data_IF_962751929495
#
_entry.id   IF_962751929495
#
_cell.length_a   1.000
_cell.length_b   1.000
_cell.length_c   1.000
_cell.angle_alpha   90.00
_cell.angle_beta   90.00
_cell.angle_gamma   90.00
#
_symmetry.space_group_name_H-M   'P 1'
#
loop_
_entity.id
_entity.type
_entity.pdbx_description
1 polymer ?
#
# COMPACT_ATOMS: atom_id res chain seq x y z
N UNK A 1 -24.45 3.32 -18.20
CA UNK A 1 -25.28 3.13 -17.99
C UNK A 1 -26.16 3.81 -17.05
N UNK A 2 -25.79 4.12 -15.96
CA UNK A 2 -26.22 5.22 -15.03
C UNK A 2 -26.28 6.48 -15.19
N UNK A 3 -25.20 7.20 -15.58
CA UNK A 3 -25.47 8.31 -16.19
C UNK A 3 -26.24 8.75 -17.22
N UNK A 4 -26.74 7.90 -18.18
CA UNK A 4 -27.87 8.18 -19.14
C UNK A 4 -28.98 8.23 -18.22
N UNK A 5 -29.50 6.99 -17.10
CA UNK A 5 -30.80 7.08 -16.50
C UNK A 5 -31.04 8.23 -15.96
N UNK A 6 -29.95 8.91 -15.10
CA UNK A 6 -29.87 9.92 -14.37
C UNK A 6 -30.26 11.09 -15.38
N UNK A 7 -29.71 11.71 -16.33
CA UNK A 7 -30.33 12.32 -17.43
C UNK A 7 -31.45 12.48 -17.98
N UNK A 8 -31.70 11.40 -18.70
CA UNK A 8 -33.26 11.16 -18.95
C UNK A 8 -33.93 10.88 -17.90
N UNK A 9 -33.75 10.63 -16.27
CA UNK A 9 -35.03 10.70 -15.42
C UNK A 9 -34.76 12.18 -15.13
N UNK A 10 -33.96 13.10 -15.28
CA UNK A 10 -34.32 14.62 -14.84
C UNK A 10 -33.49 14.13 -13.58
N UNK A 11 -32.98 13.83 -13.23
CA UNK A 11 -32.19 13.72 -11.77
C UNK A 11 -31.02 14.20 -11.60
N UNK A 12 -30.24 14.49 -12.70
CA UNK A 12 -28.94 14.74 -12.56
C UNK A 12 -28.86 16.24 -11.98
N UNK A 13 -27.58 16.85 -11.02
CA UNK A 13 -27.66 18.42 -11.06
C UNK A 13 -25.78 19.02 -11.42
N UNK A 14 -25.46 19.65 -10.96
CA UNK A 14 -24.08 20.81 -11.68
C UNK A 14 -22.99 20.19 -10.31
N UNK A 15 -22.06 19.62 -10.68
CA UNK A 15 -21.18 20.00 -12.12
C UNK A 15 -21.44 19.16 -12.95
N UNK A 16 -21.90 19.73 -14.15
CA UNK A 16 -22.13 18.94 -15.27
C UNK A 16 -20.63 19.15 -16.40
N UNK A 17 -20.03 17.74 -17.18
CA UNK A 17 -20.28 16.77 -17.27
C UNK A 17 -20.71 15.78 -15.93
N UNK A 18 -21.58 14.97 -16.38
CA UNK A 18 -21.72 14.25 -14.82
C UNK A 18 -21.02 13.15 -14.74
N UNK A 19 -20.35 12.37 -16.18
CA UNK A 19 -19.53 11.22 -16.40
C UNK A 19 -18.07 11.78 -15.96
N UNK A 20 -17.30 10.46 -15.39
CA UNK A 20 -16.27 10.64 -14.90
C UNK A 20 -16.00 11.66 -13.10
N UNK A 21 -17.32 11.34 -12.95
CA UNK A 21 -17.70 12.00 -11.26
C UNK A 21 -18.52 10.99 -10.66
N UNK A 22 -18.54 11.17 -9.30
CA UNK A 22 -19.80 10.96 -8.88
C UNK A 22 -21.01 11.60 -8.76
N UNK A 23 -21.68 11.62 -9.37
CA UNK A 23 -23.15 12.62 -10.01
C UNK A 23 -23.70 13.05 -8.98
N UNK A 24 -23.87 14.18 -9.09
CA UNK A 24 -25.06 15.18 -8.16
C UNK A 24 -26.24 14.67 -8.67
N UNK A 25 -26.91 14.80 -7.70
CA UNK A 25 -28.58 14.83 -7.91
C UNK A 25 -29.34 15.39 -7.28
N UNK A 26 -30.57 15.53 -7.82
CA UNK A 26 -32.33 15.88 -7.29
C UNK A 26 -32.08 14.92 -5.89
N UNK A 27 -32.21 15.71 -4.44
CA UNK A 27 -32.65 15.40 -3.16
C UNK A 27 -31.46 14.84 -2.67
N UNK A 28 -30.72 15.19 -3.08
CA UNK A 28 -29.11 14.87 -1.97
C UNK A 28 -29.36 15.19 -0.46
N UNK A 29 -29.78 16.70 -0.80
CA UNK A 29 -29.99 16.74 0.41
C UNK A 29 -31.01 16.16 1.46
N UNK A 30 -32.43 15.74 0.69
CA UNK A 30 -32.97 14.84 1.42
C UNK A 30 -32.41 13.51 1.92
N UNK A 31 -31.87 12.81 1.12
CA UNK A 31 -30.90 11.82 1.22
C UNK A 31 -29.98 11.59 2.78
N UNK A 32 -28.99 12.93 2.49
CA UNK A 32 -29.00 13.24 3.88
C UNK A 32 -29.62 13.37 5.40
N UNK A 33 -30.84 14.13 4.92
CA UNK A 33 -31.73 13.77 6.24
C UNK A 33 -32.08 13.13 7.05
N UNK A 34 -32.75 11.89 5.81
CA UNK A 34 -32.14 10.67 6.12
C UNK A 34 -31.83 10.09 6.74
N UNK A 35 -30.07 10.19 6.54
CA UNK A 35 -29.13 9.54 6.91
C UNK A 35 -29.27 10.44 8.51
N UNK A 36 -29.63 11.42 8.69
CA UNK A 36 -29.25 12.13 10.19
C UNK A 36 -30.40 11.13 11.27
N UNK A 37 -31.59 10.57 10.82
CA UNK A 37 -32.62 9.70 11.49
C UNK A 37 -31.76 8.47 12.13
N UNK A 38 -30.72 8.09 11.37
CA UNK A 38 -30.16 6.91 11.67
C UNK A 38 -29.08 6.65 12.51
N UNK A 39 -29.55 5.74 13.74
CA UNK A 39 -29.05 5.57 14.80
C UNK A 39 -27.27 5.25 15.10
N UNK A 40 -26.77 5.04 13.83
CA UNK A 40 -25.61 4.73 13.73
C UNK A 40 -25.06 6.53 13.40
N UNK A 41 -25.82 7.39 12.95
CA UNK A 41 -25.45 8.83 12.40
C UNK A 41 -25.32 9.73 13.89
N UNK A 42 -26.52 9.16 14.55
CA UNK A 42 -26.61 9.89 15.77
C UNK A 42 -25.85 9.28 17.20
N UNK A 43 -24.96 8.48 17.38
CA UNK A 43 -23.97 7.98 17.75
C UNK A 43 -22.41 8.50 17.29
N UNK A 44 -22.30 8.32 16.41
CA UNK A 44 -21.22 9.29 16.08
C UNK A 44 -20.48 10.46 15.68
N UNK A 45 -19.50 10.74 16.64
CA UNK A 45 -19.08 12.05 16.90
C UNK A 45 -18.08 12.36 16.05
N UNK A 46 -17.53 11.55 15.02
CA UNK A 46 -16.93 12.05 13.95
C UNK A 46 -17.21 10.89 12.76
N UNK A 47 -17.10 11.86 11.58
CA UNK A 47 -17.18 11.33 10.65
C UNK A 47 -16.29 11.59 9.02
N UNK A 48 -15.93 10.34 8.61
CA UNK A 48 -15.46 10.63 7.17
C UNK A 48 -16.26 10.75 6.46
N UNK A 49 -15.93 11.96 5.48
CA UNK A 49 -16.73 11.86 4.18
C UNK A 49 -16.13 12.57 3.11
N UNK A 50 -16.46 11.95 1.93
CA UNK A 50 -16.07 12.14 1.00
C UNK A 50 -15.95 13.86 0.00
N UNK A 51 -15.01 14.44 -0.44
CA UNK A 51 -15.27 15.49 -1.13
C UNK A 51 -16.31 16.03 -2.31
N UNK A 52 -16.61 14.71 -2.31
CA UNK A 52 -17.82 14.56 -3.97
C UNK A 52 -18.90 15.75 -3.37
N UNK A 53 -19.71 16.33 -4.74
CA UNK A 53 -20.64 17.24 -4.46
C UNK A 53 -22.15 16.78 -3.77
N UNK A 54 -22.30 15.70 -4.27
CA UNK A 54 -23.60 14.93 -3.71
C UNK A 54 -23.00 14.76 -2.01
N UNK A 55 -22.45 14.55 -1.62
CA UNK A 55 -21.92 14.27 -0.35
C UNK A 55 -22.30 15.68 0.61
N UNK A 56 -21.90 16.93 0.02
CA UNK A 56 -22.04 18.15 0.53
C UNK A 56 -23.06 18.50 1.40
N UNK A 57 -24.51 17.94 1.28
CA UNK A 57 -25.10 18.28 2.48
C UNK A 57 -25.17 17.29 3.41
N UNK A 58 -24.18 16.10 3.38
CA UNK A 58 -24.01 15.16 4.84
C UNK A 58 -22.55 16.05 5.48
N UNK A 59 -21.89 16.20 4.79
CA UNK A 59 -20.67 17.18 5.28
C UNK A 59 -21.22 18.42 6.06
N UNK A 60 -22.05 19.29 5.69
CA UNK A 60 -22.41 20.35 6.34
C UNK A 60 -23.43 19.85 7.48
N UNK A 61 -24.23 19.12 6.72
CA UNK A 61 -25.24 18.34 7.98
C UNK A 61 -24.05 18.09 9.37
N UNK A 62 -23.12 16.86 9.13
CA UNK A 62 -22.80 16.72 10.63
C UNK A 62 -21.92 17.90 11.23
N UNK A 63 -21.21 19.15 11.01
CA UNK A 63 -20.73 19.85 11.05
C UNK A 63 -22.03 20.76 12.18
N UNK A 64 -22.98 21.04 11.01
CA UNK A 64 -24.38 21.49 12.18
C UNK A 64 -24.66 20.80 13.31
N UNK A 65 -24.22 19.34 13.08
CA UNK A 65 -24.61 18.74 14.13
C UNK A 65 -24.04 18.44 15.10
N UNK A 66 -22.76 19.42 15.26
CA UNK A 66 -21.45 19.43 16.36
C UNK A 66 -20.42 18.35 15.80
N UNK A 67 -20.78 17.51 14.78
CA UNK A 67 -19.90 16.44 14.80
C UNK A 67 -18.45 16.76 14.34
N UNK A 68 -17.46 16.19 14.71
CA UNK A 68 -16.21 16.42 13.43
C UNK A 68 -16.12 15.94 12.34
N UNK A 69 -15.92 16.11 11.44
CA UNK A 69 -15.51 16.06 9.94
C UNK A 69 -14.20 15.85 9.69
N UNK A 70 -14.05 14.49 9.12
CA UNK A 70 -12.39 14.40 8.09
C UNK A 70 -12.99 14.21 6.56
N UNK A 71 -12.44 14.38 6.22
CA UNK A 71 -12.40 14.95 4.78
C UNK A 71 -11.21 14.54 3.79
N UNK A 72 -11.32 13.47 3.00
CA UNK A 72 -9.74 13.01 2.50
C UNK A 72 -9.60 14.27 1.08
N UNK A 73 -8.17 14.31 1.42
CA UNK A 73 -7.31 15.79 0.18
C UNK A 73 -7.77 14.81 -0.93
N UNK A 74 -7.85 15.49 -1.92
CA UNK A 74 -7.80 15.29 -3.50
C UNK A 74 -6.50 14.50 -3.75
N UNK A 75 -6.62 13.05 -4.44
CA UNK A 75 -5.64 12.32 -4.81
C UNK A 75 -4.90 12.01 -4.21
N UNK A 76 -5.57 12.01 -1.86
CA UNK A 76 -4.40 11.62 -1.22
C UNK A 76 -3.54 12.55 -0.69
N UNK A 77 -2.91 14.01 -1.49
CA UNK A 77 -1.73 14.81 -1.65
C UNK A 77 -1.10 14.84 0.02
N UNK A 78 -1.58 14.68 0.75
CA UNK A 78 -2.06 14.52 2.60
C UNK A 78 -2.98 14.06 2.99
N UNK A 79 -3.42 13.38 4.13
CA UNK A 79 -3.94 12.42 4.51
C UNK A 79 -5.66 12.92 4.85
N UNK A 80 -6.14 13.99 5.76
CA UNK A 80 -7.60 14.00 5.78
C UNK A 80 -6.98 15.65 6.53
N UNK A 81 -8.12 16.53 5.72
CA UNK A 81 -8.43 17.99 6.18
C UNK A 81 -10.07 17.71 8.02
N UNK A 82 -9.59 18.00 8.73
CA UNK A 82 -10.03 18.03 9.50
C UNK A 82 -10.79 19.08 10.09
N UNK A 83 -11.99 19.43 10.08
CA UNK A 83 -13.15 20.63 10.87
C UNK A 83 -13.69 20.22 11.94
N UNK A 84 -13.29 20.80 12.84
CA UNK A 84 -13.66 20.24 14.65
C UNK A 84 -15.27 21.27 14.38
N UNK A 85 -16.10 21.29 14.89
CA UNK A 85 -17.55 21.99 14.82
C UNK A 85 -16.95 23.43 15.49
N UNK A 86 -16.40 23.29 16.32
CA UNK A 86 -15.66 24.47 17.57
C UNK A 86 -15.05 25.78 16.44
N UNK A 87 -14.47 25.07 15.34
CA UNK A 87 -13.97 25.83 14.55
C UNK A 87 -14.61 26.84 13.36
N UNK A 88 -15.94 26.26 13.57
CA UNK A 88 -16.90 26.41 12.38
C UNK A 88 -17.83 27.75 13.25
N UNK A 89 -17.68 28.84 12.33
CA UNK A 89 -19.09 30.30 13.23
C UNK A 89 -20.56 29.39 12.67
N UNK A 90 -21.34 29.60 13.60
CA UNK A 90 -22.96 29.74 13.28
C UNK A 90 -23.69 30.21 12.24
N UNK A 91 -24.03 29.20 11.19
CA UNK A 91 -24.20 29.61 9.74
C UNK A 91 -23.45 29.60 8.81
N UNK A 92 -22.06 29.31 8.69
CA UNK A 92 -20.91 28.58 7.89
C UNK A 92 -20.84 26.98 7.47
N UNK A 93 -21.73 26.47 8.36
CA UNK A 93 -21.47 24.73 8.27
C UNK A 93 -21.43 24.55 6.74
N UNK A 94 -22.38 24.99 6.02
CA UNK A 94 -21.98 24.45 4.58
C UNK A 94 -20.65 25.11 3.56
N UNK A 95 -20.37 26.44 3.84
CA UNK A 95 -19.28 27.04 3.57
C UNK A 95 -18.39 26.11 3.81
N UNK A 96 -17.95 26.17 5.25
CA UNK A 96 -17.00 24.69 6.06
C UNK A 96 -17.01 23.18 5.25
N UNK A 97 -17.91 22.67 4.36
CA UNK A 97 -17.68 21.67 4.02
C UNK A 97 -17.73 21.90 2.64
N UNK A 98 -17.38 22.78 2.09
CA UNK A 98 -16.91 22.70 0.48
C UNK A 98 -15.77 22.33 0.27
N UNK A 99 -15.82 22.07 -0.61
CA UNK A 99 -13.94 21.41 -0.96
C UNK A 99 -13.08 22.63 -1.06
N UNK A 100 -13.76 23.73 -1.95
CA UNK A 100 -12.50 25.18 -2.18
C UNK A 100 -12.67 25.78 -1.00
N UNK A 101 -13.37 25.73 0.11
CA UNK A 101 -13.54 27.05 1.33
C UNK A 101 -13.25 25.79 2.55
N UNK A 102 -12.90 24.97 2.29
CA UNK A 102 -13.07 23.99 4.06
C UNK A 102 -11.92 24.19 4.17
N UNK A 103 -10.70 24.00 3.44
CA UNK A 103 -9.24 24.58 3.89
C UNK A 103 -9.07 26.17 4.97
N UNK A 104 -9.94 26.91 4.88
CA UNK A 104 -10.00 28.06 5.55
C UNK A 104 -10.39 27.33 6.85
N UNK A 105 -10.93 26.77 7.43
CA UNK A 105 -11.97 26.44 8.46
C UNK A 105 -11.17 24.81 9.35
N UNK A 106 -10.51 24.19 8.49
CA UNK A 106 -9.70 22.87 8.68
C UNK A 106 -8.50 23.06 8.61
N UNK A 107 -8.18 21.77 9.82
CA UNK A 107 -6.37 22.14 9.70
C UNK A 107 -6.13 20.38 8.85
N UNK A 108 -5.08 20.32 8.11
CA UNK A 108 -4.54 19.26 7.49
C UNK A 108 -3.62 18.22 8.42
N UNK A 109 -4.44 17.11 8.27
CA UNK A 109 -4.38 16.26 9.36
C UNK A 109 -2.81 15.08 9.15
N UNK A 110 -1.68 15.22 9.29
CA UNK A 110 -0.68 14.49 8.91
C UNK A 110 -1.15 12.76 9.26
N UNK A 111 -0.39 12.05 8.36
CA UNK A 111 -0.95 10.75 8.34
C UNK A 111 -0.56 10.43 10.43
N UNK A 112 0.73 10.32 10.62
CA UNK A 112 0.75 9.97 12.28
C UNK A 112 -0.01 10.32 13.23
N UNK A 113 -0.64 11.49 13.12
CA UNK A 113 -1.61 11.95 14.28
C UNK A 113 -3.02 11.66 13.65
N UNK A 114 -3.28 10.65 12.46
CA UNK A 114 -5.23 9.82 12.09
C UNK A 114 -5.19 8.40 13.00
N UNK A 115 -4.05 8.33 13.61
CA UNK A 115 -4.50 6.95 14.79
C UNK A 115 -5.50 6.96 15.26
N UNK A 116 -6.54 5.96 15.73
CA UNK A 116 -7.92 6.03 16.05
C UNK A 116 -7.69 6.79 17.62
N UNK A 117 -6.46 6.66 18.59
CA UNK A 117 -6.07 7.27 19.78
C UNK A 117 -6.35 8.97 19.54
N UNK A 118 -6.01 9.37 18.68
CA UNK A 118 -5.68 10.67 18.13
C UNK A 118 -6.81 11.61 17.30
N UNK A 119 -7.54 10.51 16.29
CA UNK A 119 -8.25 11.19 15.19
C UNK A 119 -9.56 9.96 15.11
N UNK A 120 -10.03 10.05 16.33
CA UNK A 120 -11.33 8.94 16.07
C UNK A 120 -12.08 8.88 15.15
N UNK A 121 -12.63 8.00 14.29
CA UNK A 121 -13.63 7.83 13.25
C UNK A 121 -14.78 6.91 13.49
N UNK A 122 -15.95 7.58 13.24
CA UNK A 122 -17.07 6.75 13.81
C UNK A 122 -17.77 5.86 12.77
N UNK A 123 -17.63 6.70 11.39
CA UNK A 123 -18.85 6.68 10.48
C UNK A 123 -17.88 6.66 9.01
N UNK A 124 -17.97 6.56 8.17
CA UNK A 124 -17.43 6.55 6.90
C UNK A 124 -18.98 6.44 5.85
N UNK A 125 -18.82 8.05 5.27
CA UNK A 125 -19.90 8.32 4.20
C UNK A 125 -18.68 8.25 3.10
N UNK A 126 -19.30 7.52 2.01
CA UNK A 126 -18.77 7.27 0.66
C UNK A 126 -19.66 7.77 -0.80
N UNK A 127 -18.98 8.09 -1.98
CA UNK A 127 -19.91 8.64 -2.98
C UNK A 127 -19.99 7.64 -3.96
N UNK A 128 -20.70 7.24 -4.34
CA UNK A 128 -21.12 6.03 -5.42
C UNK A 128 -21.76 6.53 -6.70
N UNK A 129 -20.89 6.10 -7.83
CA UNK A 129 -21.78 6.26 -9.20
C UNK A 129 -22.87 5.09 -9.39
N UNK A 130 -22.72 4.05 -8.56
CA UNK A 130 -23.63 2.49 -8.61
C UNK A 130 -23.39 2.05 -7.70
N UNK A 131 -24.71 1.24 -6.91
CA UNK A 131 -24.46 0.44 -6.00
C UNK A 131 -26.07 -0.56 -6.35
N UNK A 132 -25.50 -1.86 -5.64
CA UNK A 132 -26.35 -2.71 -5.80
C UNK A 132 -26.90 -2.92 -4.63
N UNK A 133 -28.12 -3.56 -4.39
CA UNK A 133 -28.94 -3.50 -2.94
C UNK A 133 -27.88 -4.25 -2.16
N UNK A 134 -27.04 -5.05 -2.12
CA UNK A 134 -26.22 -6.31 -1.39
C UNK A 134 -25.31 -5.39 -0.79
N UNK A 135 -24.89 -4.03 -1.34
CA UNK A 135 -23.74 -3.21 -0.98
C UNK A 135 -22.54 -3.29 -1.71
N UNK A 136 -22.11 -3.81 -2.93
CA UNK A 136 -21.58 -3.72 -3.77
C UNK A 136 -21.92 -2.41 -4.42
N UNK A 137 -20.28 -1.23 -4.30
CA UNK A 137 -20.28 -0.02 -4.80
C UNK A 137 -19.12 0.37 -6.06
N UNK A 138 -19.76 0.87 -7.18
CA UNK A 138 -18.87 1.57 -7.96
C UNK A 138 -18.50 2.94 -7.71
N UNK A 139 -17.50 3.30 -7.59
CA UNK A 139 -16.60 4.48 -7.90
C UNK A 139 -16.55 5.21 -9.23
N UNK A 140 -16.03 6.66 -8.93
CA UNK A 140 -15.71 6.56 -10.66
C UNK A 140 -14.57 6.60 -11.36
N UNK A 141 -13.71 5.44 -10.52
CA UNK A 141 -12.76 4.32 -11.31
C UNK A 141 -11.58 4.62 -10.54
N UNK A 142 -11.21 5.54 -9.92
CA UNK A 142 -9.69 6.02 -9.57
C UNK A 142 -9.48 5.21 -8.30
N UNK A 143 -10.34 4.49 -7.44
CA UNK A 143 -10.01 3.45 -6.43
C UNK A 143 -9.65 4.35 -4.79
N UNK A 144 -9.80 5.82 -4.96
CA UNK A 144 -8.75 6.42 -4.16
C UNK A 144 -10.23 6.23 -2.91
N UNK A 145 -11.63 6.01 -3.01
CA UNK A 145 -12.54 5.38 -1.69
C UNK A 145 -11.93 4.11 -1.32
N UNK A 146 -11.21 3.75 -1.40
CA UNK A 146 -11.07 2.09 -1.59
C UNK A 146 -9.49 2.26 -0.30
N UNK A 147 -8.76 2.93 -1.41
CA UNK A 147 -7.46 3.56 -0.52
C UNK A 147 -7.83 4.13 0.70
N UNK A 148 -8.57 5.40 0.64
CA UNK A 148 -9.18 5.90 2.14
C UNK A 148 -9.72 4.86 3.07
N UNK A 149 -10.28 3.74 2.51
CA UNK A 149 -10.61 2.89 4.22
C UNK A 149 -9.32 2.07 4.27
N UNK A 150 -8.78 1.15 3.14
CA UNK A 150 -7.53 0.77 3.77
C UNK A 150 -6.56 1.71 4.48
N UNK A 151 -6.57 2.63 4.53
CA UNK A 151 -5.71 3.36 4.96
C UNK A 151 -5.51 3.81 6.71
N UNK A 152 -6.94 3.95 6.56
CA UNK A 152 -7.55 4.12 7.99
C UNK A 152 -7.16 2.77 9.04
N UNK A 153 -7.49 1.12 8.62
CA UNK A 153 -7.60 0.11 8.64
C UNK A 153 -6.07 -0.23 8.75
N UNK A 154 -4.95 0.26 8.22
CA UNK A 154 -3.43 0.13 8.73
C UNK A 154 -2.78 1.28 9.57
N UNK A 155 -3.93 2.62 10.13
CA UNK A 155 -3.54 3.27 10.91
C UNK A 155 -4.28 2.57 12.03
N UNK A 156 -5.05 1.56 12.23
CA UNK A 156 -5.28 0.87 13.65
C UNK A 156 -6.82 0.91 13.94
N UNK A 157 -7.42 1.94 12.73
CA UNK A 157 -9.20 2.18 13.19
C UNK A 157 -9.95 0.50 12.74
N UNK A 158 -10.65 0.50 13.78
CA UNK A 158 -11.48 -0.76 13.55
C UNK A 158 -12.03 -0.71 12.05
N UNK A 159 -12.87 -1.67 12.70
CA UNK A 159 -14.00 -1.72 10.74
C UNK A 159 -15.02 -0.70 11.42
N UNK A 160 -15.12 0.14 10.15
CA UNK A 160 -15.99 1.22 10.52
C UNK A 160 -17.21 0.72 9.60
N UNK A 161 -18.30 1.17 9.75
CA UNK A 161 -19.73 1.26 8.97
C UNK A 161 -19.68 2.49 8.00
N UNK A 162 -20.00 1.52 6.75
CA UNK A 162 -20.01 2.56 5.48
C UNK A 162 -21.07 2.51 5.02
N UNK A 163 -21.32 3.87 5.18
CA UNK A 163 -23.50 4.58 4.29
C UNK A 163 -22.73 5.23 2.94
N UNK A 164 -23.56 4.89 2.02
CA UNK A 164 -23.45 6.22 1.00
C UNK A 164 -24.77 6.76 0.68
N UNK A 165 -25.02 7.53 0.34
CA UNK A 165 -25.94 8.75 -0.11
C UNK A 165 -26.47 8.50 -1.66
N UNK A 166 -27.30 8.05 -2.63
CA UNK A 166 -27.19 8.24 -3.27
C UNK A 166 -28.73 8.04 -4.49
N UNK A 167 -28.98 8.41 -5.51
CA UNK A 167 -30.43 8.45 -6.13
C UNK A 167 -30.90 7.28 -6.57
N UNK A 168 -32.05 6.80 -6.25
CA UNK A 168 -33.27 5.38 -6.64
C UNK A 168 -32.50 4.92 -8.31
N UNK A 169 -32.32 5.86 -9.36
CA UNK A 169 -31.38 5.58 -10.62
C UNK A 169 -30.34 5.16 -10.45
N UNK A 170 -29.40 5.26 -9.51
CA UNK A 170 -28.05 4.61 -9.41
C UNK A 170 -28.20 3.26 -8.58
N UNK A 171 -29.22 3.03 -8.13
CA UNK A 171 -29.41 1.35 -8.12
C UNK A 171 -29.42 0.73 -8.92
N UNK A 172 -28.44 -0.43 -9.02
CA UNK A 172 -28.37 -1.16 -10.13
C UNK A 172 -28.36 -2.83 -9.56
N UNK A 173 -28.71 -3.96 -10.47
CA UNK A 173 -29.08 -5.25 -10.51
C UNK A 173 -27.61 -5.79 -10.07
N UNK A 174 -26.81 -5.74 -10.81
CA UNK A 174 -25.27 -6.33 -10.36
C UNK A 174 -24.07 -5.39 -10.74
N UNK A 175 -23.17 -5.38 -9.89
CA UNK A 175 -21.60 -5.06 -10.36
C UNK A 175 -20.58 -6.09 -10.15
N UNK A 176 -19.24 -5.71 -11.34
CA UNK A 176 -18.06 -6.86 -10.54
C UNK A 176 -17.85 -5.98 -9.40
N UNK A 177 -17.06 -6.80 -8.56
CA UNK A 177 -16.43 -6.74 -6.84
C UNK A 177 -15.35 -7.29 -7.23
N UNK A 178 -14.03 -6.38 -6.99
CA UNK A 178 -12.87 -7.08 -6.42
C UNK A 178 -12.72 -7.12 -4.84
N UNK A 179 -11.76 -7.88 -4.54
CA UNK A 179 -11.86 -8.35 -2.88
C UNK A 179 -11.17 -6.90 -2.33
N UNK A 180 -10.69 -6.09 -2.87
CA UNK A 180 -10.48 -4.72 -2.45
C UNK A 180 -11.45 -3.49 -2.32
N UNK A 181 -12.30 -3.89 -3.37
CA UNK A 181 -13.51 -2.63 -2.95
C UNK A 181 -14.39 -2.70 -2.03
N UNK A 182 -14.60 -1.08 -1.92
CA UNK A 182 -15.05 -0.89 0.01
C UNK A 182 -16.80 -1.24 -0.57
N UNK A 183 -17.23 -2.17 0.43
CA UNK A 183 -18.27 -2.62 0.04
C UNK A 183 -19.41 -1.11 1.36
N UNK A 184 -20.66 -1.27 0.81
CA UNK A 184 -21.47 -0.26 1.99
C UNK A 184 -22.84 -1.37 2.88
N UNK A 185 -22.70 -0.77 3.64
CA UNK A 185 -23.39 -1.48 4.91
C UNK A 185 -24.91 -1.04 4.93
N UNK A 186 -24.91 0.16 4.32
CA UNK A 186 -25.97 1.18 4.15
C UNK A 186 -26.40 2.39 3.24
N UNK A 187 -27.19 1.89 2.51
CA UNK A 187 -27.54 2.90 1.30
C UNK A 187 -29.06 3.75 1.48
N UNK A 188 -28.84 5.06 1.59
CA UNK A 188 -29.63 6.14 1.77
C UNK A 188 -30.01 7.27 0.28
N UNK A 189 -31.19 6.73 0.24
CA UNK A 189 -32.04 7.38 -1.12
C UNK A 189 -32.83 8.41 -0.93
N UNK A 190 -33.51 9.63 -1.37
CA UNK A 190 -34.62 10.52 -0.80
C UNK A 190 -35.63 9.78 -0.31
N UNK A 191 -35.71 8.59 -0.57
CA UNK A 191 -37.25 7.78 -0.16
C UNK A 191 -36.97 6.76 0.90
N UNK A 192 -35.98 5.69 0.45
CA UNK A 192 -35.58 4.55 1.42
C UNK A 192 -34.23 4.87 1.74
N UNK A 193 -34.36 3.77 2.75
CA UNK A 193 -32.88 3.21 3.39
C UNK A 193 -33.22 1.63 3.66
N UNK A 194 -31.89 1.33 3.10
CA UNK A 194 -31.54 0.02 2.55
C UNK A 194 -30.37 -0.57 3.45
N UNK A 195 -30.69 -1.70 4.36
CA UNK A 195 -29.72 -2.15 4.54
C UNK A 195 -29.03 -3.27 3.89
N UNK A 196 -27.71 -3.66 3.67
CA UNK A 196 -27.08 -4.44 2.74
C UNK A 196 -27.22 -5.88 2.70
N UNK A 197 -26.62 -5.66 4.25
CA UNK A 197 -26.39 -7.08 4.99
C UNK A 197 -25.25 -7.63 4.08
N UNK A 198 -24.38 -6.56 3.59
CA UNK A 198 -23.69 -6.78 2.32
C UNK A 198 -22.65 -8.64 2.86
N UNK A 199 -22.70 -9.68 1.79
CA UNK A 199 -21.82 -10.70 1.78
C UNK A 199 -20.15 -10.01 1.63
N UNK A 200 -20.07 -8.93 1.11
CA UNK A 200 -18.61 -8.70 0.54
C UNK A 200 -18.00 -8.04 1.91
N UNK A 201 -16.89 -8.50 2.03
CA UNK A 201 -15.77 -8.00 3.02
C UNK A 201 -14.69 -6.73 2.61
N UNK A 202 -15.43 -5.49 3.72
CA UNK A 202 -13.94 -4.48 3.84
C UNK A 202 -12.75 -5.12 3.07
N UNK A 203 -12.06 -3.70 2.95
CA UNK A 203 -10.87 -3.49 3.08
C UNK A 203 -10.14 -3.80 4.20
N UNK A 204 -9.30 -4.65 4.64
CA UNK A 204 -8.45 -4.79 5.86
C UNK A 204 -7.16 -4.06 5.75
N UNK A 205 -6.57 -3.19 4.99
CA UNK A 205 -5.40 -2.67 4.73
C UNK A 205 -4.73 -2.73 3.16
N UNK A 206 -3.83 -2.36 3.25
CA UNK A 206 -3.54 -1.51 1.67
C UNK A 206 -2.88 -3.21 1.05
N UNK A 207 -3.27 -3.04 -0.05
CA UNK A 207 -2.50 -4.41 -1.30
C UNK A 207 -1.46 -3.88 -1.39
N UNK A 208 -0.52 -3.86 -0.92
CA UNK A 208 0.98 -3.36 -1.26
C UNK A 208 1.48 -4.58 -2.48
N UNK A 209 1.14 -5.79 -2.64
CA UNK A 209 1.33 -6.19 -3.65
C UNK A 209 0.77 -5.52 -5.08
N UNK A 210 0.18 -4.76 -5.12
CA UNK A 210 -0.93 -4.35 -5.94
C UNK A 210 -0.42 -2.39 -6.16
N UNK A 211 -0.01 -2.33 -5.08
CA UNK A 211 0.72 -0.61 -5.59
C UNK A 211 1.44 -0.53 -6.25
N UNK A 212 1.48 -0.14 -7.33
CA UNK A 212 3.11 0.57 -8.35
C UNK A 212 3.06 1.80 -8.24
N UNK A 213 4.22 1.77 -8.96
CA UNK A 213 5.01 3.14 -9.13
C UNK A 213 4.40 4.13 -9.31
N UNK A 214 3.60 4.49 -10.14
CA UNK A 214 2.67 5.19 -10.78
C UNK A 214 1.52 5.97 -9.50
N UNK A 215 1.11 4.85 -8.84
CA UNK A 215 0.09 4.60 -7.82
C UNK A 215 1.04 5.57 -6.86
N UNK A 216 2.11 5.26 -6.23
CA UNK A 216 3.15 6.23 -5.19
C UNK A 216 3.58 7.32 -6.03
N UNK A 217 3.63 7.91 -7.34
CA UNK A 217 3.51 8.92 -7.48
C UNK A 217 2.27 9.90 -7.00
N UNK A 218 1.54 9.15 -7.63
CA UNK A 218 -0.15 9.64 -7.92
C UNK A 218 -0.61 10.13 -6.14
N UNK A 219 -0.46 9.02 -4.95
CA UNK A 219 -0.83 9.26 -4.09
C UNK A 219 0.23 9.36 -2.90
N UNK A 220 1.38 10.15 -2.74
CA UNK A 220 2.44 10.69 -1.83
C UNK A 220 1.65 9.47 -0.45
N UNK A 221 0.55 9.72 0.19
CA UNK A 221 0.53 9.33 1.51
C UNK A 221 0.94 7.65 1.53
N UNK A 222 0.67 7.13 0.15
CA UNK A 222 1.21 5.47 0.29
C UNK A 222 2.85 5.73 0.39
N UNK A 223 3.93 6.92 -0.13
CA UNK A 223 4.66 6.41 0.70
C UNK A 223 5.34 6.86 2.19
N UNK A 224 4.47 7.75 2.57
CA UNK A 224 4.37 7.91 3.97
C UNK A 224 3.91 6.82 4.97
N UNK A 225 2.58 6.11 4.23
CA UNK A 225 2.33 5.52 5.34
C UNK A 225 3.39 3.72 5.01
N UNK A 226 4.07 3.79 4.28
CA UNK A 226 4.80 2.19 4.01
C UNK A 226 6.03 2.68 4.12
N UNK A 227 6.63 4.02 4.64
CA UNK A 227 7.53 4.65 5.77
C UNK A 227 7.27 4.52 7.50
N UNK A 228 6.01 4.91 7.73
CA UNK A 228 5.65 4.77 9.25
C UNK A 228 4.89 3.05 9.51
N UNK A 229 5.05 2.58 8.41
CA UNK A 229 4.79 1.09 8.92
C UNK A 229 5.63 -0.24 8.23
N UNK A 230 7.00 0.60 8.08
CA UNK A 230 8.14 -0.21 7.27
C UNK A 230 8.29 -1.65 8.08
N UNK A 231 8.23 -1.60 9.30
CA UNK A 231 8.20 -2.61 10.08
C UNK A 231 7.84 -4.12 9.18
N UNK A 232 6.37 -3.64 9.15
CA UNK A 232 5.68 -4.57 8.72
C UNK A 232 5.92 -5.01 6.91
N UNK A 233 6.60 -3.89 6.19
CA UNK A 233 6.81 -4.04 4.84
C UNK A 233 7.61 -5.02 4.48
N UNK A 234 7.55 -5.59 2.86
CA UNK A 234 8.46 -6.82 2.75
C UNK A 234 8.83 -6.02 1.33
N UNK A 235 9.99 -6.43 0.66
CA UNK A 235 10.54 -6.22 -0.51
C UNK A 235 10.26 -7.22 -1.84
N UNK A 236 9.86 -7.27 -2.99
CA UNK A 236 9.35 -8.02 -3.57
C UNK A 236 10.56 -8.68 -4.22
N UNK A 237 10.48 -10.05 -4.15
CA UNK A 237 11.58 -10.48 -5.27
C UNK A 237 11.93 -9.84 -6.77
N UNK A 238 13.16 -9.83 -7.37
CA UNK A 238 13.28 -10.00 -8.35
C UNK A 238 13.99 -11.11 -9.18
N UNK A 239 13.31 -11.90 -9.51
CA UNK A 239 13.58 -13.25 -9.85
C UNK A 239 12.55 -13.76 -10.88
N UNK A 240 13.53 -14.52 -12.22
CA UNK A 240 12.95 -14.83 -13.17
C UNK A 240 13.29 -16.36 -13.14
N UNK A 241 12.80 -17.59 -14.27
CA UNK A 241 13.34 -18.59 -15.12
C UNK A 241 14.94 -18.48 -15.55
N UNK A 242 16.35 -19.03 -15.56
CA UNK A 242 17.12 -18.82 -16.72
C UNK A 242 18.26 -17.78 -16.42
N UNK A 243 18.12 -17.66 -14.89
CA UNK A 243 19.30 -16.08 -14.49
C UNK A 243 20.41 -16.88 -14.56
N UNK A 244 21.52 -16.21 -15.11
CA UNK A 244 22.88 -16.25 -14.54
C UNK A 244 23.27 -16.18 -13.23
N UNK A 245 22.98 -15.32 -12.55
CA UNK A 245 23.10 -15.30 -10.97
C UNK A 245 21.97 -14.54 -10.15
N UNK A 246 21.76 -14.86 -9.04
CA UNK A 246 20.74 -14.12 -7.61
C UNK A 246 21.75 -14.08 -6.99
N UNK A 247 21.52 -12.93 -6.34
CA UNK A 247 22.14 -12.38 -5.14
C UNK A 247 21.30 -12.31 -4.31
N UNK A 248 21.92 -12.73 -2.97
CA UNK A 248 21.16 -12.74 -1.57
C UNK A 248 20.95 -12.30 -0.25
N UNK A 249 20.10 -11.05 0.08
CA UNK A 249 20.65 -10.49 1.07
C UNK A 249 19.94 -11.11 2.52
N UNK A 250 20.24 -11.02 3.61
CA UNK A 250 19.84 -11.19 4.88
C UNK A 250 17.86 -11.06 4.56
N UNK A 251 17.49 -9.61 4.98
CA UNK A 251 16.31 -9.12 5.10
C UNK A 251 16.56 -7.66 4.63
N UNK A 252 15.06 -7.00 4.71
CA UNK A 252 15.28 -5.59 4.24
C UNK A 252 15.68 -5.15 5.28
N UNK A 253 16.49 -3.43 5.31
CA UNK A 253 16.37 -3.19 6.44
C UNK A 253 15.31 -1.82 5.71
N UNK A 254 15.08 -0.59 7.44
CA UNK A 254 14.15 0.22 6.82
C UNK A 254 14.26 1.39 5.46
N UNK A 255 15.57 1.43 4.87
CA UNK A 255 15.36 2.28 3.81
C UNK A 255 14.73 1.50 2.34
N UNK A 256 15.41 0.18 2.43
CA UNK A 256 14.49 -0.74 1.66
C UNK A 256 13.35 -1.30 1.31
N UNK A 257 12.69 -1.77 2.86
CA UNK A 257 11.41 -1.91 3.28
C UNK A 257 10.64 -0.59 3.05
N UNK A 258 10.78 0.98 3.34
CA UNK A 258 10.54 2.06 2.86
C UNK A 258 9.87 2.04 0.89
N UNK A 259 11.28 2.18 0.74
CA UNK A 259 11.42 2.01 -1.05
C UNK A 259 10.71 0.81 -1.50
N UNK A 260 10.37 0.10 -0.88
CA UNK A 260 10.14 -1.01 -2.00
C UNK A 260 11.05 -1.87 -2.82
N UNK A 261 12.74 -1.63 -2.36
CA UNK A 261 13.60 -2.06 -3.13
C UNK A 261 14.89 -3.02 -2.50
N UNK A 262 15.66 -3.42 -3.58
CA UNK A 262 16.82 -3.64 -2.73
C UNK A 262 17.44 -2.93 -2.41
N UNK A 263 18.89 -3.27 -1.04
CA UNK A 263 19.57 -2.24 -0.82
C UNK A 263 19.37 -1.30 -1.48
N UNK A 264 18.33 -0.46 -1.38
CA UNK A 264 18.31 0.79 -1.24
C UNK A 264 18.60 2.05 0.27
N UNK A 265 19.06 1.77 0.69
CA UNK A 265 19.93 2.44 1.83
C UNK A 265 20.92 3.52 1.63
N UNK A 266 21.58 4.51 1.63
CA UNK A 266 22.17 5.73 1.31
C UNK A 266 23.95 4.85 1.39
N UNK A 267 24.01 4.13 2.27
CA UNK A 267 25.37 3.51 2.72
C UNK A 267 25.68 1.87 1.90
N UNK A 268 24.53 1.61 1.30
CA UNK A 268 24.81 0.50 1.04
C UNK A 268 25.34 0.02 -0.69
N UNK A 269 26.50 -0.50 -0.84
CA UNK A 269 27.56 -0.26 -2.06
C UNK A 269 27.26 -1.75 -2.70
N UNK A 270 25.43 -2.19 -2.46
CA UNK A 270 25.44 -3.30 -3.44
C UNK A 270 25.50 -2.64 -5.03
N UNK A 271 24.63 -1.88 -5.32
CA UNK A 271 24.43 -1.32 -6.61
C UNK A 271 26.10 -1.27 -7.18
N UNK A 272 27.11 0.07 -6.70
CA UNK A 272 28.08 0.02 -7.01
C UNK A 272 28.76 -1.25 -7.28
N UNK A 273 29.35 -2.10 -6.08
CA UNK A 273 29.84 -3.41 -6.46
C UNK A 273 29.58 -4.42 -7.51
N UNK A 274 27.78 -4.47 -8.10
CA UNK A 274 27.38 -5.49 -9.15
C UNK A 274 27.88 -4.15 -10.55
N UNK A 275 28.07 -2.98 -10.46
CA UNK A 275 28.86 -2.60 -11.85
C UNK A 275 29.48 -2.49 -11.69
N UNK A 276 30.61 -2.38 -10.87
CA UNK A 276 32.32 -2.44 -10.41
C UNK A 276 32.58 -3.96 -10.74
N UNK A 277 31.86 -4.95 -10.59
CA UNK A 277 32.06 -6.43 -10.93
C UNK A 277 31.73 -6.69 -12.02
N UNK A 278 31.16 -5.84 -13.46
CA UNK A 278 30.67 -5.95 -14.46
C UNK A 278 29.37 -7.15 -14.72
N UNK A 279 28.62 -6.76 -13.74
CA UNK A 279 27.25 -8.06 -13.43
C UNK A 279 26.45 -6.66 -14.63
N UNK A 280 26.51 -5.01 -14.48
CA UNK A 280 25.57 -4.58 -15.08
C UNK A 280 26.54 -3.38 -15.30
N UNK A 281 25.87 -2.74 -16.72
CA UNK A 281 26.86 -1.61 -17.45
C UNK A 281 26.85 -0.57 -17.04
N UNK A 282 26.35 -0.18 -15.54
CA UNK A 282 26.40 1.16 -15.31
C UNK A 282 25.92 0.93 -13.84
N UNK A 283 26.18 2.35 -12.73
CA UNK A 283 25.00 1.93 -11.49
C UNK A 283 23.85 1.94 -11.93
N UNK A 284 23.17 1.47 -11.37
CA UNK A 284 21.29 1.02 -10.91
C UNK A 284 21.01 1.87 -9.98
N UNK A 285 19.74 2.27 -9.50
CA UNK A 285 19.33 2.87 -8.93
C UNK A 285 18.25 1.89 -8.05
N UNK A 286 18.32 1.89 -6.58
CA UNK A 286 17.11 0.82 -6.40
C UNK A 286 16.33 0.60 -7.43
N UNK A 287 15.24 2.07 -7.50
CA UNK A 287 13.78 1.57 -8.19
C UNK A 287 14.15 1.37 -9.81
N UNK A 288 15.37 0.95 -9.99
CA UNK A 288 15.62 0.42 -11.50
C UNK A 288 15.89 -1.28 -11.00
N UNK A 289 15.43 -1.74 -10.08
CA UNK A 289 16.05 -3.29 -9.61
C UNK A 289 15.43 -4.41 -10.57
N UNK A 290 14.05 -4.19 -10.82
CA UNK A 290 13.36 -4.81 -11.93
C UNK A 290 14.45 -5.28 -13.47
N UNK A 291 15.51 -4.27 -13.88
CA UNK A 291 16.50 -4.18 -15.07
C UNK A 291 17.12 -5.10 -14.75
N UNK A 292 18.04 -5.51 -13.64
CA UNK A 292 18.76 -6.21 -13.08
C UNK A 292 17.84 -8.00 -14.53
N UNK A 293 16.82 -8.67 -14.78
CA UNK A 293 16.62 -9.44 -15.55
C UNK A 293 17.10 -9.32 -17.17
N UNK A 294 17.45 -8.15 -17.29
CA UNK A 294 17.49 -8.17 -18.81
C UNK A 294 19.50 -8.43 -19.16
N UNK A 295 19.86 -8.58 -17.75
CA UNK A 295 21.60 -9.52 -17.49
C UNK A 295 21.52 -10.54 -17.20
N UNK A 296 20.52 -11.05 -16.46
CA UNK A 296 20.31 -12.43 -16.23
C UNK A 296 20.23 -12.53 -14.41
N UNK A 297 20.48 -11.42 -13.78
CA UNK A 297 20.36 -11.05 -12.57
C UNK A 297 19.30 -10.99 -11.77
N UNK A 298 18.88 -11.97 -10.89
CA UNK A 298 18.32 -11.83 -9.90
C UNK A 298 18.95 -10.82 -8.44
N UNK A 299 17.65 -10.88 -7.96
CA UNK A 299 17.77 -10.43 -5.90
C UNK A 299 16.72 -10.70 -5.23
N UNK A 300 16.86 -10.99 -4.29
CA UNK A 300 16.14 -11.46 -3.10
C UNK A 300 16.69 -11.77 -1.58
N UNK A 301 15.83 -11.75 -1.01
CA UNK A 301 16.27 -11.97 0.79
C UNK A 301 16.14 -13.33 1.00
N UNK A 302 16.66 -13.83 2.13
CA UNK A 302 16.23 -15.13 3.33
C UNK A 302 14.93 -14.93 3.79
N UNK A 303 14.76 -13.77 4.85
CA UNK A 303 13.91 -13.47 5.33
C UNK A 303 12.82 -11.93 4.82
N UNK A 304 11.66 -12.34 4.40
CA UNK A 304 10.76 -11.52 3.92
C UNK A 304 10.44 -9.93 4.70
N UNK A 305 10.94 -10.31 6.17
CA UNK A 305 10.12 -9.45 7.46
C UNK A 305 11.31 -8.11 7.54
N UNK A 306 10.83 -7.14 7.35
CA UNK A 306 12.13 -5.81 7.61
C UNK A 306 12.35 -5.98 8.70
N UNK A 307 14.06 -5.46 9.46
CA UNK A 307 14.16 -5.57 11.06
C UNK A 307 15.11 -4.46 10.88
N UNK A 308 15.38 -3.79 11.76
CA UNK A 308 16.49 -2.34 12.19
C UNK A 308 17.98 -3.37 11.90
N UNK A 309 17.97 -4.59 12.20
CA UNK A 309 18.88 -5.26 12.21
C UNK A 309 19.16 -6.63 12.52
N UNK A 310 20.24 -7.65 12.11
CA UNK A 310 20.38 -8.60 12.29
C UNK A 310 19.84 -9.46 13.50
N UNK A 311 20.29 -8.81 14.74
CA UNK A 311 19.80 -8.86 16.02
C UNK A 311 18.44 -9.41 16.23
N UNK A 312 17.27 -8.91 15.41
CA UNK A 312 15.89 -8.79 15.79
C UNK A 312 15.51 -9.94 14.80
N UNK A 313 16.19 -11.03 14.81
CA UNK A 313 16.08 -12.32 13.71
C UNK A 313 16.02 -13.55 14.87
N UNK A 314 15.32 -14.48 15.30
CA UNK A 314 15.34 -15.73 15.87
C UNK A 314 15.83 -16.57 14.61
N UNK A 315 16.36 -17.64 15.13
CA UNK A 315 17.49 -18.87 14.52
C UNK A 315 16.29 -19.37 13.43
N UNK A 316 15.21 -19.85 14.09
CA UNK A 316 14.45 -20.65 13.40
C UNK A 316 13.50 -19.54 12.57
N UNK A 317 13.15 -18.25 12.60
CA UNK A 317 12.66 -17.92 11.52
C UNK A 317 13.92 -17.57 10.57
N UNK A 318 14.85 -17.73 10.72
CA UNK A 318 15.89 -17.81 9.62
C UNK A 318 16.57 -18.87 8.76
N UNK A 319 16.20 -20.07 10.03
CA UNK A 319 16.44 -21.67 9.47
C UNK A 319 15.08 -21.63 8.30
N UNK A 320 13.68 -21.49 8.84
CA UNK A 320 12.86 -21.18 7.94
C UNK A 320 12.82 -20.27 6.60
N UNK A 321 13.29 -19.40 6.72
CA UNK A 321 13.91 -18.53 5.48
C UNK A 321 14.61 -19.15 4.51
N UNK A 322 15.73 -20.17 5.19
CA UNK A 322 16.80 -20.67 4.44
C UNK A 322 16.12 -21.52 3.54
N UNK A 323 15.09 -22.50 4.05
CA UNK A 323 14.07 -23.31 3.78
C UNK A 323 13.58 -22.89 2.25
N UNK A 324 12.73 -21.87 3.15
CA UNK A 324 12.05 -21.35 1.54
C UNK A 324 12.96 -20.71 0.17
N UNK A 325 14.35 -20.30 0.65
CA UNK A 325 14.64 -19.38 -0.32
C UNK A 325 15.58 -20.81 -0.90
N UNK A 326 15.74 -21.91 -0.46
CA UNK A 326 16.02 -23.49 -1.46
C UNK A 326 15.06 -23.91 -2.39
N UNK A 327 13.84 -24.00 -1.86
CA UNK A 327 12.67 -23.61 -2.37
C UNK A 327 12.54 -23.13 -3.91
N UNK A 328 12.72 -21.39 -3.80
CA UNK A 328 13.03 -20.64 -4.63
C UNK A 328 13.89 -21.18 -5.46
N UNK A 329 14.97 -21.33 -4.85
CA UNK A 329 16.48 -21.72 -6.29
C UNK A 329 16.27 -22.81 -6.69
N UNK A 330 15.62 -24.26 -6.40
CA UNK A 330 15.26 -25.39 -6.63
C UNK A 330 14.02 -24.77 -8.74
N UNK A 331 13.02 -23.80 -7.65
CA UNK A 331 11.64 -23.32 -8.93
C UNK A 331 12.41 -22.73 -9.72
N UNK A 332 13.19 -21.46 -9.43
CA UNK A 332 13.94 -20.99 -10.24
C UNK A 332 15.61 -21.43 -11.30
N UNK A 333 15.83 -22.07 -10.95
CA UNK A 333 17.19 -22.64 -11.39
C UNK A 333 17.91 -21.79 -12.17
N UNK A 334 18.95 -20.83 -10.64
CA UNK A 334 19.69 -20.12 -11.55
C UNK A 334 21.02 -20.72 -11.60
N UNK A 335 22.43 -20.59 -12.29
CA UNK A 335 23.55 -21.35 -12.62
C UNK A 335 24.26 -20.71 -11.14
N UNK A 336 24.17 -19.99 -10.27
CA UNK A 336 24.54 -18.91 -9.45
C UNK A 336 24.38 -18.81 -8.29
N UNK A 337 23.83 -18.65 -7.05
CA UNK A 337 23.51 -18.32 -6.06
C UNK A 337 24.87 -17.77 -5.52
N UNK A 338 24.49 -16.24 -5.11
CA UNK A 338 25.59 -15.16 -3.83
C UNK A 338 24.95 -14.99 -2.82
N UNK A 339 25.28 -15.53 -1.91
CA UNK A 339 24.81 -15.43 -0.69
C UNK A 339 25.84 -14.42 0.33
N UNK A 340 25.56 -13.48 0.54
CA UNK A 340 25.93 -11.86 1.08
C UNK A 340 25.96 -11.68 2.73
N UNK A 341 26.75 -12.50 2.54
CA UNK A 341 26.79 -12.99 4.45
C UNK A 341 27.22 -14.63 4.86
N UNK A 342 28.04 -15.14 5.85
CA UNK A 342 28.31 -15.99 6.47
C UNK A 342 27.06 -16.90 6.83
N UNK A 343 26.71 -15.77 7.42
CA UNK A 343 24.83 -16.21 7.79
C UNK A 343 23.81 -16.43 7.18
N UNK A 344 23.87 -15.86 6.25
CA UNK A 344 23.02 -15.96 5.08
C UNK A 344 23.25 -16.91 4.39
N UNK A 345 24.20 -17.65 4.25
CA UNK A 345 24.97 -19.08 4.13
C UNK A 345 24.37 -20.18 4.76
N UNK A 346 24.44 -20.20 6.14
CA UNK A 346 24.75 -21.06 6.55
C UNK A 346 23.24 -21.03 6.93
N UNK A 347 22.30 -20.17 6.71
CA UNK A 347 20.60 -20.87 6.92
C UNK A 347 20.23 -21.52 5.83
N UNK A 348 20.74 -20.77 4.57
CA UNK A 348 20.35 -21.28 3.32
C UNK A 348 20.59 -22.65 3.17
N UNK A 349 22.05 -22.79 3.02
CA UNK A 349 22.95 -24.33 3.33
C UNK A 349 22.61 -25.44 4.63
N UNK A 350 21.60 -24.68 5.07
CA UNK A 350 21.07 -25.59 6.93
C UNK A 350 21.84 -26.04 7.79
N UNK A 351 23.10 -25.46 7.49
CA UNK A 351 24.07 -25.31 8.55
C UNK A 351 23.86 -25.07 9.75
N UNK A 352 24.72 -25.45 11.18
CA UNK A 352 24.83 -24.84 12.27
C UNK A 352 25.24 -23.49 12.40
N UNK A 353 24.78 -23.20 13.20
CA UNK A 353 25.10 -21.31 13.32
C UNK A 353 26.84 -20.96 14.31
N UNK A 354 27.79 -22.17 14.34
CA UNK A 354 29.14 -21.76 14.38
C UNK A 354 29.28 -22.76 13.09
N UNK A 355 28.81 -22.49 12.26
CA UNK A 355 29.95 -23.50 11.16
C UNK A 355 30.61 -22.88 10.70
N UNK A 356 31.81 -23.09 10.38
CA UNK A 356 32.85 -22.24 10.03
C UNK A 356 32.43 -22.20 8.14
N UNK A 357 32.69 -21.42 8.13
CA UNK A 357 32.24 -20.89 6.06
C UNK A 357 33.39 -19.86 6.12
N UNK A 358 33.88 -20.49 4.51
CA UNK A 358 34.86 -19.52 3.79
C UNK A 358 34.17 -18.58 3.16
N UNK A 359 34.83 -17.54 2.44
CA UNK A 359 34.46 -16.65 1.30
C UNK A 359 34.81 -17.33 -0.04
N UNK A 360 33.69 -17.41 -1.30
CA UNK A 360 33.99 -17.67 -2.57
C UNK A 360 33.19 -18.63 -2.81
N UNK A 361 33.79 -19.54 -3.79
CA UNK A 361 32.78 -20.40 -4.56
C UNK A 361 32.57 -21.55 -3.35
N UNK A 362 31.50 -22.19 -3.37
CA UNK A 362 31.39 -23.58 -1.89
C UNK A 362 31.35 -24.72 -2.73
N UNK A 363 32.11 -25.70 -2.10
CA UNK A 363 32.10 -27.24 -2.34
C UNK A 363 30.79 -27.72 -2.74
N UNK A 364 29.81 -27.24 -1.95
CA UNK A 364 28.68 -27.48 -1.80
C UNK A 364 27.35 -27.50 -2.97
N UNK A 365 26.27 -28.32 -2.79
CA UNK A 365 25.38 -27.87 -3.69
C UNK A 365 24.00 -28.36 -2.79
N UNK A 366 23.38 -27.20 -1.95
CA UNK A 366 22.37 -27.13 -1.50
C UNK A 366 20.97 -27.79 -2.15
N UNK A 367 20.73 -27.24 -3.76
CA UNK A 367 19.95 -27.62 -4.55
C UNK A 367 20.62 -27.61 -5.82
N UNK A 368 20.41 -29.31 -6.49
CA UNK A 368 21.06 -30.11 -7.12
C UNK A 368 20.82 -28.97 -8.77
N UNK A 369 22.38 -28.44 -9.12
CA UNK A 369 22.52 -27.82 -10.56
C UNK A 369 22.69 -26.19 -9.78
N UNK A 370 22.55 -25.88 -8.95
CA UNK A 370 22.72 -24.89 -8.80
C UNK A 370 23.87 -24.39 -7.50
N UNK A 371 25.12 -23.30 -8.27
CA UNK A 371 26.49 -23.26 -7.29
C UNK A 371 25.97 -22.34 -6.42
N UNK A 372 27.12 -22.48 -5.89
CA UNK A 372 26.39 -21.85 -4.42
C UNK A 372 28.05 -20.60 -3.90
N UNK A 373 28.30 -19.60 -3.38
CA UNK A 373 29.08 -18.23 -3.58
C UNK A 373 28.87 -17.43 -2.33
N UNK A 374 29.86 -17.19 -1.53
CA UNK A 374 29.43 -16.82 -0.51
C UNK A 374 30.38 -15.50 -0.42
N UNK A 375 29.95 -13.79 -0.61
CA UNK A 375 30.56 -12.58 -0.35
C UNK A 375 30.00 -11.81 0.84
N UNK A 376 30.62 -10.71 1.26
CA UNK A 376 30.93 -10.29 2.50
C UNK A 376 29.33 -9.66 1.93
N UNK A 377 28.65 -8.88 3.20
CA UNK A 377 27.48 -8.38 3.23
C UNK A 377 27.68 -6.54 2.92
N UNK A 378 27.01 -6.27 1.60
CA UNK A 378 27.71 -4.67 0.66
C UNK A 378 26.98 -3.50 1.43
N UNK A 379 26.81 -3.75 3.06
CA UNK A 379 26.27 -2.80 3.81
C UNK A 379 27.97 -1.59 4.48
N UNK A 380 27.61 -0.81 4.86
CA UNK A 380 28.82 0.05 5.06
C UNK A 380 29.50 -0.16 6.41
N UNK A 381 28.70 -1.09 7.15
CA UNK A 381 28.88 -1.54 8.36
C UNK A 381 29.45 -3.12 8.45
N UNK A 382 29.68 -3.42 7.00
CA UNK A 382 31.01 -4.76 6.89
C UNK A 382 31.46 -4.02 7.65
N UNK A 383 32.53 -5.10 8.30
CA UNK A 383 33.60 -5.13 8.46
C UNK A 383 34.79 -4.88 7.39
N UNK A 384 34.41 -6.11 6.51
CA UNK A 384 35.41 -6.21 5.27
C UNK A 384 35.80 -5.18 4.63
N UNK A 385 37.04 -4.50 3.94
CA UNK A 385 36.83 -3.78 3.08
C UNK A 385 36.81 -3.68 1.53
N UNK A 386 36.31 -2.46 1.41
CA UNK A 386 35.52 -2.36 -0.19
C UNK A 386 36.24 -3.03 -1.48
N UNK A 387 37.22 -3.31 -1.01
CA UNK A 387 38.50 -3.76 -1.65
C UNK A 387 38.27 -5.45 -2.37
N UNK A 388 38.18 -5.68 -1.12
CA UNK A 388 37.91 -7.30 -0.63
C UNK A 388 36.65 -7.69 -1.06
N UNK A 389 35.55 -7.04 -1.05
CA UNK A 389 34.15 -7.18 -1.32
C UNK A 389 34.31 -7.30 -2.95
N UNK A 390 34.80 -5.90 -3.57
CA UNK A 390 34.92 -6.12 -5.26
C UNK A 390 35.74 -7.14 -5.49
N UNK A 391 36.92 -7.72 -5.16
CA UNK A 391 37.20 -8.42 -5.49
C UNK A 391 36.44 -10.00 -5.92
N UNK A 392 36.24 -10.37 -4.22
CA UNK A 392 34.98 -11.37 -4.64
C UNK A 392 33.70 -11.35 -5.06
N UNK A 393 33.13 -10.20 -5.74
CA UNK A 393 31.90 -10.47 -6.46
C UNK A 393 32.84 -9.99 -8.00
N UNK A 394 33.94 -9.82 -8.33
CA UNK A 394 34.46 -10.02 -9.54
C UNK A 394 35.24 -11.08 -9.65
N UNK A 395 35.32 -12.27 -8.78
CA UNK A 395 35.76 -13.66 -9.07
C UNK A 395 34.15 -14.74 -8.76
N UNK A 396 32.99 -14.43 -8.82
CA UNK A 396 31.99 -14.65 -8.84
C UNK A 396 31.30 -14.39 -10.41
N UNK A 397 31.44 -13.59 -10.93
CA UNK A 397 31.65 -12.74 -11.70
C UNK A 397 32.43 -13.31 -13.56
N UNK A 398 33.68 -13.42 -12.58
CA UNK A 398 35.14 -14.45 -13.78
C UNK A 398 34.72 -15.99 -13.72
N UNK A 399 33.93 -16.30 -12.49
CA UNK A 399 33.29 -18.00 -12.34
C UNK A 399 32.06 -18.03 -13.70
N UNK A 400 31.20 -17.48 -13.49
CA UNK A 400 29.94 -17.22 -14.68
C UNK A 400 30.97 -17.19 -15.72
N UNK A 401 31.44 -16.59 -16.16
CA UNK A 401 32.32 -16.68 -17.15
C UNK A 401 33.26 -17.73 -17.88
N UNK A 402 33.69 -18.12 -17.26
CA UNK A 402 34.66 -19.82 -17.71
C UNK A 402 34.14 -20.70 -17.14
N UNK A 403 33.12 -21.22 -17.31
CA UNK A 403 32.05 -21.91 -17.37
C UNK A 403 30.66 -21.75 -18.00
#
# INVERSE_FOLDING_TARGET
MVYRRLREGGAARFPFPIEGRIPNFKGAERAAARLRELELYRRARALKVNPDTPQLPVRAMALADGKTLYMPTPRLRGAFLRIRPEDVPRGEERRAAQLSKAAAYGRFVPLEELAPEAAPIDLVVVGAVAVTRDGARAGKGEGYADYEYALLRELGHPELPVVTTVHPLQLVDRLPVDPHDLSVDVIVTPDAVIETRTPYPKPRGIRWDAVTEDDLEAMPVLRELRALRWERMTVPDVLAPGLEVVFVGLNPGRASATAGHHFAGPNNLFWRLLHEAGFVPRVLRPEEDRLLLRWGVGVTNVVPRATRGEADLGWDELAAGGAALRAKMARYRPRLVVLLGKQVYRVYAGLARTARVDWGLQPRESVAGVREFVAPNPSSRSTVPYAERLRLFAAARAWLRGN
#
